data_IF_283900387107
#
_entry.id   IF_283900387107
#
_cell.length_a   1.000
_cell.length_b   1.000
_cell.length_c   1.000
_cell.angle_alpha   90.00
_cell.angle_beta   90.00
_cell.angle_gamma   90.00
#
_symmetry.space_group_name_H-M   'P 1'
#
loop_
_entity.id
_entity.type
_entity.pdbx_description
1 polymer ?
#
# COMPACT_ATOMS: atom_id res chain seq x y z
N UNK A 1 65.46 12.87 27.99
CA UNK A 1 64.35 12.14 28.04
C UNK A 1 62.99 13.13 27.07
N UNK A 2 62.98 12.35 25.85
CA UNK A 2 61.72 12.99 25.67
C UNK A 2 60.82 11.85 25.88
N UNK A 3 59.82 12.03 26.29
CA UNK A 3 58.65 11.68 26.57
C UNK A 3 57.65 11.53 25.42
N UNK A 4 57.65 10.14 24.96
CA UNK A 4 56.51 10.38 24.17
C UNK A 4 55.24 10.10 24.46
N UNK A 5 54.59 11.13 23.89
CA UNK A 5 52.66 11.04 24.34
C UNK A 5 52.32 10.38 23.46
N UNK A 6 51.80 9.14 23.41
CA UNK A 6 51.25 8.40 22.27
C UNK A 6 49.81 9.12 22.43
N UNK A 7 49.10 9.93 22.07
CA UNK A 7 47.63 10.11 22.16
C UNK A 7 47.08 9.00 21.07
N UNK A 8 46.40 8.21 21.96
CA UNK A 8 45.51 6.96 21.28
C UNK A 8 43.80 8.12 21.26
N UNK A 9 44.14 7.90 19.80
CA UNK A 9 42.78 8.99 19.17
C UNK A 9 41.92 7.79 18.66
N UNK A 10 41.32 7.65 20.04
CA UNK A 10 40.10 6.55 19.75
C UNK A 10 39.03 7.06 18.74
N UNK A 11 38.93 6.93 17.31
CA UNK A 11 37.86 7.02 16.60
C UNK A 11 36.57 6.25 17.07
N UNK A 12 35.98 7.13 18.08
CA UNK A 12 34.69 6.21 18.23
C UNK A 12 33.99 6.59 16.93
N UNK A 13 33.84 5.06 16.08
CA UNK A 13 32.37 5.12 14.85
C UNK A 13 31.38 5.13 15.73
N UNK A 14 30.65 6.39 15.59
CA UNK A 14 29.04 6.64 15.83
C UNK A 14 28.03 5.76 15.31
N UNK A 15 28.37 4.49 15.57
CA UNK A 15 27.18 4.03 14.78
C UNK A 15 25.48 4.21 14.71
N UNK A 16 25.76 5.70 13.90
CA UNK A 16 23.99 5.98 13.93
C UNK A 16 23.33 5.32 13.96
N UNK A 17 22.88 4.44 15.11
CA UNK A 17 21.39 3.56 15.01
C UNK A 17 20.19 4.56 14.71
N UNK A 18 19.94 4.19 13.03
CA UNK A 18 18.44 4.90 12.53
C UNK A 18 17.42 4.59 13.71
N UNK A 19 16.69 5.45 14.29
CA UNK A 19 15.90 5.19 15.08
C UNK A 19 14.65 4.53 14.07
N UNK A 20 14.84 3.64 13.51
CA UNK A 20 13.39 2.93 12.87
C UNK A 20 12.57 2.95 13.97
N UNK A 21 11.41 3.69 14.19
CA UNK A 21 10.09 3.34 15.02
C UNK A 21 10.22 1.65 15.14
N UNK A 22 9.40 0.91 16.46
CA UNK A 22 8.89 -0.48 16.09
C UNK A 22 7.98 -0.79 15.84
N UNK A 23 7.18 -0.94 14.76
CA UNK A 23 6.28 -1.22 14.26
C UNK A 23 5.80 -2.07 12.85
N UNK A 24 4.79 -2.36 12.30
CA UNK A 24 4.62 -2.70 11.22
C UNK A 24 4.74 -1.74 10.43
N UNK A 25 5.18 -1.56 8.86
CA UNK A 25 5.32 -1.02 7.83
C UNK A 25 4.82 -1.40 6.46
N UNK A 26 3.47 -0.52 6.01
CA UNK A 26 3.14 -1.25 4.78
C UNK A 26 3.78 -0.82 3.27
N UNK A 27 4.65 -1.23 2.80
CA UNK A 27 5.24 -0.63 1.77
C UNK A 27 4.60 -1.35 0.08
N UNK A 28 3.48 -0.29 -0.57
CA UNK A 28 2.91 -1.06 -1.73
C UNK A 28 3.90 -0.85 -2.70
N UNK A 29 4.28 -1.70 -3.92
CA UNK A 29 4.53 -1.67 -5.01
C UNK A 29 4.31 -0.80 -5.63
N UNK A 30 2.82 -0.79 -5.90
CA UNK A 30 2.82 0.65 -6.53
C UNK A 30 1.03 0.89 -5.81
N UNK A 31 0.51 1.95 -5.57
CA UNK A 31 -0.56 2.46 -5.20
C UNK A 31 -1.19 3.39 -5.12
N UNK A 32 -1.44 3.09 -6.87
CA UNK A 32 -2.27 3.79 -7.38
C UNK A 32 -2.63 2.97 -8.96
N UNK A 33 -3.81 2.77 -9.07
CA UNK A 33 -3.90 2.24 -10.54
C UNK A 33 -4.77 2.88 -11.51
N UNK A 34 -4.47 2.96 -12.87
CA UNK A 34 -5.68 3.27 -13.72
C UNK A 34 -5.76 2.72 -14.63
N UNK A 35 -7.08 2.31 -14.50
CA UNK A 35 -7.97 1.54 -15.51
C UNK A 35 -7.92 1.47 -16.98
N UNK A 36 -7.99 3.17 -17.30
CA UNK A 36 -8.32 3.77 -18.45
C UNK A 36 -9.54 3.70 -18.73
N UNK A 37 -10.09 3.71 -19.70
CA UNK A 37 -11.26 3.60 -20.27
C UNK A 37 -11.81 2.10 -20.43
N UNK A 38 -13.26 2.26 -19.80
CA UNK A 38 -14.38 1.16 -19.23
C UNK A 38 -15.73 1.25 -19.57
N UNK A 39 -15.86 0.31 -20.39
CA UNK A 39 -17.38 0.79 -20.65
C UNK A 39 -18.20 0.73 -19.34
N UNK A 40 -19.45 1.18 -19.57
CA UNK A 40 -20.69 1.26 -18.68
C UNK A 40 -20.95 0.04 -18.54
N UNK A 41 -20.39 -0.53 -17.06
CA UNK A 41 -21.88 -1.66 -16.76
C UNK A 41 -20.35 -3.05 -16.44
N UNK A 42 -19.42 -2.57 -17.15
CA UNK A 42 -17.96 -3.65 -16.67
C UNK A 42 -17.84 -3.59 -15.37
N UNK A 43 -17.24 -4.94 -15.24
CA UNK A 43 -16.53 -5.12 -13.74
C UNK A 43 -15.18 -5.32 -14.03
N UNK A 44 -14.41 -4.77 -13.14
CA UNK A 44 -13.10 -4.64 -13.18
C UNK A 44 -12.49 -5.20 -11.83
N UNK A 45 -10.93 -5.29 -12.17
CA UNK A 45 -10.26 -6.14 -11.04
C UNK A 45 -8.71 -5.76 -10.96
N UNK A 46 -8.08 -5.75 -9.82
CA UNK A 46 -6.97 -4.97 -9.70
C UNK A 46 -6.27 -5.46 -8.04
N UNK A 47 -5.21 -6.41 -8.64
CA UNK A 47 -4.56 -6.65 -7.32
C UNK A 47 -3.39 -5.79 -6.78
N UNK A 48 -2.98 -5.07 -5.74
CA UNK A 48 -2.27 -4.52 -5.33
C UNK A 48 -1.25 -5.56 -4.47
N UNK A 49 -0.13 -5.16 -4.55
CA UNK A 49 0.66 -5.43 -3.86
C UNK A 49 1.61 -4.87 -2.98
N UNK A 50 1.94 -5.60 -1.52
CA UNK A 50 2.88 -5.23 -0.75
C UNK A 50 3.43 -5.66 -0.07
N UNK A 51 4.52 -5.07 0.83
CA UNK A 51 5.53 -5.51 1.45
C UNK A 51 5.65 -4.93 2.95
N UNK A 52 5.22 -6.11 3.90
CA UNK A 52 5.87 -5.48 5.53
C UNK A 52 7.16 -5.14 5.46
N UNK A 53 8.22 -4.02 5.35
CA UNK A 53 8.97 -3.54 5.46
C UNK A 53 9.44 -2.72 6.99
N UNK A 54 8.24 -3.22 7.92
CA UNK A 54 8.60 -2.89 9.36
C UNK A 54 9.47 -4.04 9.91
N UNK A 55 9.36 -4.05 11.57
CA UNK A 55 10.23 -5.04 12.31
C UNK A 55 9.21 -5.87 13.13
N UNK A 56 7.64 -5.73 12.63
CA UNK A 56 6.47 -5.81 13.67
C UNK A 56 5.71 -7.08 12.97
N UNK A 57 4.80 -7.88 13.17
CA UNK A 57 3.99 -8.44 12.04
C UNK A 57 2.78 -7.17 11.88
N UNK A 58 2.87 -7.19 10.60
CA UNK A 58 1.41 -6.75 10.12
C UNK A 58 0.01 -7.55 10.36
N UNK A 59 -0.83 -6.50 10.74
CA UNK A 59 -2.62 -7.19 10.78
C UNK A 59 -3.21 -6.35 10.23
N UNK A 60 -3.97 -6.69 9.11
CA UNK A 60 -4.84 -6.13 8.66
C UNK A 60 -6.33 -6.49 9.00
N UNK A 61 -7.08 -5.10 9.93
CA UNK A 61 -8.08 -5.65 9.94
C UNK A 61 -9.42 -5.54 9.49
N UNK A 62 -9.45 -4.58 8.52
CA UNK A 62 -10.53 -4.35 7.51
C UNK A 62 -9.58 -3.77 6.49
N UNK A 63 -10.80 -3.71 5.35
CA UNK A 63 -10.26 -2.65 4.00
C UNK A 63 -11.82 -1.50 4.07
N UNK A 64 -11.81 -0.80 3.77
CA UNK A 64 -12.91 0.61 4.05
C UNK A 64 -13.05 0.98 2.37
N UNK A 65 -14.10 1.34 2.12
CA UNK A 65 -14.12 1.50 0.37
C UNK A 65 -15.27 2.99 0.61
N UNK A 66 -15.30 4.20 -0.03
CA UNK A 66 -15.70 4.95 -0.11
C UNK A 66 -17.54 4.64 -0.34
N UNK A 67 -17.54 3.46 -1.65
CA UNK A 67 -18.55 3.22 -2.43
C UNK A 67 -18.93 2.12 -2.79
N UNK A 68 -19.97 1.82 -2.95
CA UNK A 68 -20.70 0.56 -3.13
C UNK A 68 -20.33 -0.29 -3.98
N UNK A 69 -19.70 0.19 -4.97
CA UNK A 69 -19.31 -0.47 -6.20
C UNK A 69 -17.51 -0.61 -6.17
N UNK A 70 -17.07 -0.03 -5.67
CA UNK A 70 -15.79 -0.66 -5.18
C UNK A 70 -15.95 -2.14 -3.98
N UNK A 71 -15.58 -3.09 -4.33
CA UNK A 71 -15.35 -4.41 -3.47
C UNK A 71 -14.45 -4.99 -3.14
N UNK A 72 -13.45 -5.07 -1.74
CA UNK A 72 -12.35 -5.70 -1.27
C UNK A 72 -12.74 -7.49 -1.26
N UNK A 73 -12.18 -7.55 -2.41
CA UNK A 73 -12.52 -9.02 -2.55
C UNK A 73 -11.28 -10.27 -1.87
N UNK A 74 -10.52 -9.53 -1.38
CA UNK A 74 -9.41 -10.65 -0.76
C UNK A 74 -8.08 -9.43 -0.22
N UNK A 75 -7.69 -10.21 1.23
CA UNK A 75 -6.87 -9.23 1.60
C UNK A 75 -6.40 -10.71 2.87
N UNK A 76 -4.88 -10.47 3.01
CA UNK A 76 -4.50 -11.41 4.50
C UNK A 76 -4.94 -11.52 5.63
N UNK A 77 -5.69 -12.20 6.18
CA UNK A 77 -6.00 -12.09 7.35
C UNK A 77 -5.38 -12.50 8.64
N UNK A 78 -3.91 -13.74 8.11
CA UNK A 78 -2.95 -13.85 8.85
C UNK A 78 -1.97 -13.00 9.06
N UNK A 79 -1.33 -12.79 9.92
CA UNK A 79 -0.10 -11.53 10.00
C UNK A 79 0.49 -11.75 9.28
N UNK A 80 0.85 -10.95 8.90
CA UNK A 80 2.14 -10.98 7.91
C UNK A 80 3.64 -10.63 8.35
N UNK A 81 4.06 -11.10 8.49
CA UNK A 81 5.81 -11.07 9.21
C UNK A 81 6.66 -9.93 8.75
N UNK A 82 7.43 -9.29 9.19
CA UNK A 82 8.70 -8.80 8.57
C UNK A 82 9.21 -9.38 7.39
N UNK A 83 9.33 -8.23 6.38
CA UNK A 83 9.89 -8.99 5.14
C UNK A 83 8.94 -10.07 4.35
N UNK A 84 7.80 -10.06 4.53
CA UNK A 84 6.94 -10.96 3.85
C UNK A 84 5.43 -10.07 2.94
N UNK A 85 5.32 -10.57 1.80
CA UNK A 85 4.58 -9.63 0.79
C UNK A 85 2.78 -10.38 0.88
N UNK A 86 2.14 -9.45 0.85
CA UNK A 86 0.95 -9.82 0.88
C UNK A 86 -0.49 -8.95 -0.43
N UNK A 87 -0.79 -9.03 -0.47
CA UNK A 87 -1.82 -8.88 -1.78
C UNK A 87 -3.08 -8.26 -1.28
N UNK A 88 -3.59 -6.82 -1.98
CA UNK A 88 -5.30 -6.98 -1.60
C UNK A 88 -5.66 -6.36 -3.17
N UNK A 89 -7.06 -7.72 -3.56
CA UNK A 89 -7.41 -7.45 -4.71
C UNK A 89 -8.69 -6.82 -4.50
N UNK A 90 -9.36 -5.37 -5.63
CA UNK A 90 -10.04 -4.70 -5.05
C UNK A 90 -11.32 -4.88 -6.65
N UNK A 91 -12.68 -5.05 -6.97
CA UNK A 91 -13.15 -5.30 -8.16
C UNK A 91 -14.20 -4.09 -8.46
N UNK A 92 -14.48 -3.48 -9.33
CA UNK A 92 -14.98 -2.13 -9.14
C UNK A 92 -15.93 -2.29 -10.42
N UNK A 93 -17.56 -1.95 -10.11
CA UNK A 93 -18.39 -2.39 -10.71
C UNK A 93 -18.44 -0.96 -11.29
N UNK A 94 -19.24 -0.65 -12.69
CA UNK A 94 -19.16 0.60 -13.38
C UNK A 94 -20.22 0.81 -13.75
N UNK A 95 -21.38 -0.49 -13.55
CA UNK A 95 -23.14 -0.13 -13.43
C UNK A 95 -23.61 0.97 -12.93
N UNK A 96 -24.26 1.99 -14.16
CA UNK A 96 -24.89 3.36 -13.56
C UNK A 96 -23.39 4.58 -13.09
N UNK A 97 -22.15 3.81 -13.56
CA UNK A 97 -21.28 5.29 -13.39
C UNK A 97 -21.04 5.66 -15.02
N UNK A 98 -20.61 7.21 -15.19
CA UNK A 98 -19.90 7.27 -15.99
C UNK A 98 -19.07 8.62 -15.75
N UNK A 99 -18.17 8.71 -16.97
CA UNK A 99 -17.12 9.61 -16.63
C UNK A 99 -15.44 9.38 -15.54
N UNK A 100 -15.20 10.15 -16.11
CA UNK A 100 -14.00 9.92 -14.78
C UNK A 100 -14.71 9.69 -13.16
N UNK A 101 -14.18 8.81 -12.70
CA UNK A 101 -13.71 7.91 -11.39
C UNK A 101 -12.56 8.03 -10.72
N UNK A 102 -12.70 8.46 -9.50
CA UNK A 102 -11.34 8.49 -8.71
C UNK A 102 -11.76 7.99 -7.15
N UNK A 103 -11.69 6.74 -6.91
CA UNK A 103 -11.70 6.20 -5.68
C UNK A 103 -10.73 5.99 -5.14
N UNK A 104 -10.70 5.75 -3.36
CA UNK A 104 -10.03 5.41 -2.69
C UNK A 104 -10.64 3.86 -1.58
N UNK A 105 -9.09 3.68 -1.22
CA UNK A 105 -9.43 2.39 -0.71
C UNK A 105 -8.92 2.39 0.55
N UNK A 106 -9.03 2.31 1.90
CA UNK A 106 -8.32 2.50 3.45
C UNK A 106 -8.27 1.64 3.77
N UNK A 107 -6.88 1.07 3.63
CA UNK A 107 -6.52 -0.25 4.85
C UNK A 107 -6.04 -0.05 6.48
N UNK A 108 -7.55 -0.78 6.84
CA UNK A 108 -7.20 -0.23 8.39
C UNK A 108 -6.14 -1.82 9.42
N UNK A 109 -5.27 -1.31 9.65
CA UNK A 109 -4.07 -2.36 10.31
C UNK A 109 -3.33 -1.28 11.41
N UNK A 110 -2.09 -2.39 11.79
CA UNK A 110 -1.67 -1.67 12.75
C UNK A 110 -0.41 -1.25 12.49
N UNK A 111 0.04 -1.14 11.03
CA UNK A 111 1.08 -0.33 10.19
C UNK A 111 1.46 0.94 10.82
N UNK A 112 2.52 1.85 11.07
CA UNK A 112 2.42 3.07 11.39
C UNK A 112 2.86 3.98 10.65
N UNK A 113 3.44 3.65 9.28
CA UNK A 113 3.12 4.48 8.25
C UNK A 113 2.16 5.07 7.80
N UNK A 114 1.46 6.24 7.74
CA UNK A 114 0.23 6.74 7.09
C UNK A 114 0.24 6.58 5.68
N UNK A 115 1.43 6.72 5.16
CA UNK A 115 1.23 6.02 3.29
C UNK A 115 0.71 4.93 2.92
N UNK A 116 1.18 4.45 3.81
CA UNK A 116 0.26 2.57 4.06
C UNK A 116 -0.70 2.63 4.15
N UNK A 117 -1.64 3.35 4.56
CA UNK A 117 -2.97 3.28 4.62
C UNK A 117 -4.21 3.43 3.51
N UNK A 118 -3.49 3.88 2.33
CA UNK A 118 -4.52 4.10 1.11
C UNK A 118 -3.97 3.41 0.01
N UNK A 119 -5.02 2.78 -0.93
CA UNK A 119 -4.56 2.66 -2.36
C UNK A 119 -5.74 3.45 -2.92
N UNK A 120 -5.35 3.93 -4.24
CA UNK A 120 -6.44 4.37 -5.32
C UNK A 120 -6.24 3.95 -6.29
N UNK A 121 -7.26 4.18 -7.01
CA UNK A 121 -7.78 3.97 -8.47
C UNK A 121 -8.91 4.64 -8.92
N UNK A 122 -8.40 4.52 -10.73
CA UNK A 122 -8.97 5.83 -11.62
C UNK A 122 -9.34 4.92 -12.78
N UNK A 123 -10.69 5.08 -13.48
CA UNK A 123 -11.11 5.09 -14.57
C UNK A 123 -11.93 6.41 -15.04
N UNK A 124 -11.99 6.29 -16.95
CA UNK A 124 -12.56 6.60 -17.55
C UNK A 124 -13.79 5.90 -17.45
N UNK A 125 -15.11 5.77 -17.59
CA UNK A 125 -16.00 5.08 -17.74
C UNK A 125 -17.05 5.84 -18.78
N UNK A 126 -16.95 5.10 -20.06
CA UNK A 126 -17.79 5.51 -21.38
C UNK A 126 -19.09 4.52 -21.60
N UNK A 127 -19.82 5.21 -22.03
CA UNK A 127 -21.11 4.73 -22.88
C UNK A 127 -20.77 4.41 -24.09
N UNK A 128 -20.50 2.88 -24.65
CA UNK A 128 -19.98 2.42 -25.62
C UNK A 128 -21.18 1.35 -26.25
N UNK A 129 -21.67 2.19 -27.85
CA UNK A 129 -23.01 1.79 -28.85
C UNK A 129 -22.52 0.66 -28.73
N UNK A 130 -23.07 -0.44 -28.56
CA UNK A 130 -23.22 -1.55 -29.10
C UNK A 130 -23.67 -1.67 -30.77
N UNK A 131 -23.00 -1.25 -31.82
CA UNK A 131 -23.63 -1.24 -32.95
C UNK A 131 -23.97 -3.07 -33.61
N UNK A 132 -25.37 -3.08 -33.68
CA UNK A 132 -26.02 -4.28 -34.10
C UNK A 132 -25.65 -3.90 -35.82
#
# INVERSE_FOLDING_TARGET
MKRLFLILLMSGTVVAASAQGKGAVISWEVATHDFGEIAQGEKVEHTFRFKNTGNEPLIITNVQVTCGCTTPKGWARDPIGPGQSGELTIAFNTAGKFGKQNKVVTIVSNAINSEGRQVSFSAEVVIRKTVN
#
